data_IF_690864387086
#
_entry.id   IF_690864387086
#
_cell.length_a   1.000
_cell.length_b   1.000
_cell.length_c   1.000
_cell.angle_alpha   90.00
_cell.angle_beta   90.00
_cell.angle_gamma   90.00
#
_symmetry.space_group_name_H-M   'P 1'
#
loop_
_entity.id
_entity.type
_entity.pdbx_description
1 polymer ?
#
# COMPACT_ATOMS: atom_id res chain seq x y z
N UNK A 1 -6.79 2.74 -28.02
CA UNK A 1 -7.68 1.50 -27.68
C UNK A 1 -9.06 1.22 -29.05
N UNK A 2 -9.77 2.14 -29.45
CA UNK A 2 -10.76 2.06 -30.25
C UNK A 2 -10.19 1.89 -31.85
N UNK A 3 -9.11 2.50 -31.98
CA UNK A 3 -8.57 1.96 -33.28
C UNK A 3 -7.11 0.96 -33.37
N UNK A 4 -7.08 0.21 -32.27
CA UNK A 4 -5.58 -0.81 -32.09
C UNK A 4 -6.66 -2.11 -31.86
N UNK A 5 -7.52 -2.16 -31.54
CA UNK A 5 -8.29 -3.65 -31.36
C UNK A 5 -9.62 -4.18 -32.29
N UNK A 6 -9.24 -4.81 -33.02
CA UNK A 6 -10.68 -5.40 -33.82
C UNK A 6 -11.86 -5.79 -32.77
N UNK A 7 -13.19 -6.04 -33.27
CA UNK A 7 -14.09 -6.77 -32.89
C UNK A 7 -13.81 -7.71 -31.63
N UNK A 8 -12.76 -8.44 -32.04
CA UNK A 8 -12.64 -9.59 -31.31
C UNK A 8 -11.18 -10.14 -30.71
N UNK A 9 -10.56 -8.66 -30.87
CA UNK A 9 -9.33 -8.96 -29.99
C UNK A 9 -9.70 -8.44 -28.28
N UNK A 10 -8.55 -9.17 -27.92
CA UNK A 10 -8.72 -8.36 -26.06
C UNK A 10 -7.96 -8.14 -25.93
N UNK A 11 -7.17 -7.14 -25.16
CA UNK A 11 -6.57 -6.06 -24.58
C UNK A 11 -6.21 -6.48 -23.24
N UNK A 12 -5.32 -5.99 -22.65
CA UNK A 12 -4.18 -6.27 -21.34
C UNK A 12 -3.80 -5.08 -20.85
N UNK A 13 -4.19 -4.81 -19.43
CA UNK A 13 -3.81 -3.42 -18.91
C UNK A 13 -2.82 -4.46 -17.28
N UNK A 14 -1.23 -4.33 -17.84
CA UNK A 14 -1.02 -4.73 -16.44
C UNK A 14 -0.67 -3.49 -15.27
N UNK A 15 -1.28 -4.04 -14.43
CA UNK A 15 -1.17 -3.25 -13.44
C UNK A 15 -0.42 -3.95 -12.01
N UNK A 16 0.58 -2.95 -11.31
CA UNK A 16 1.38 -3.36 -10.23
C UNK A 16 0.29 -3.65 -8.89
N UNK A 17 0.80 -5.02 -8.24
CA UNK A 17 0.10 -5.34 -7.00
C UNK A 17 -1.08 -6.15 -7.81
N UNK A 18 -2.08 -5.61 -6.96
CA UNK A 18 -3.65 -5.83 -7.17
C UNK A 18 -4.85 -4.77 -7.88
N UNK A 19 -5.13 -4.93 -8.42
CA UNK A 19 -5.94 -4.03 -9.50
C UNK A 19 -7.38 -3.28 -8.44
N UNK A 20 -7.25 -3.72 -6.81
CA UNK A 20 -8.17 -3.35 -6.25
C UNK A 20 -7.74 -2.81 -5.18
N UNK A 21 -6.72 -2.27 -5.10
CA UNK A 21 -5.74 -1.30 -4.23
C UNK A 21 -5.21 -0.33 -4.43
N UNK A 22 -5.87 1.22 -4.12
CA UNK A 22 -4.75 1.82 -4.97
C UNK A 22 -4.70 2.10 -6.16
N UNK A 23 -5.47 1.52 -6.93
CA UNK A 23 -5.00 1.45 -8.72
C UNK A 23 -6.71 2.01 -9.18
N UNK A 24 -5.89 2.72 -10.31
CA UNK A 24 -7.27 3.75 -10.72
C UNK A 24 -7.91 2.33 -12.17
N UNK A 25 -7.44 1.97 -12.38
CA UNK A 25 -7.77 1.54 -14.19
C UNK A 25 -9.43 1.16 -13.83
N UNK A 26 -9.36 0.29 -13.11
CA UNK A 26 -10.77 -0.74 -12.60
C UNK A 26 -12.25 0.23 -13.04
N UNK A 27 -11.81 1.81 -12.68
CA UNK A 27 -12.83 3.00 -11.95
C UNK A 27 -12.58 3.82 -13.54
N UNK A 28 -11.42 3.64 -14.44
CA UNK A 28 -11.02 4.16 -16.12
C UNK A 28 -11.98 3.23 -16.78
N UNK A 29 -11.67 2.24 -16.33
CA UNK A 29 -12.52 1.20 -17.70
C UNK A 29 -14.62 1.24 -17.40
N UNK A 30 -14.72 1.28 -15.95
CA UNK A 30 -15.85 1.58 -15.47
C UNK A 30 -16.71 3.37 -16.40
N UNK A 31 -15.85 4.42 -15.95
CA UNK A 31 -16.47 5.39 -16.53
C UNK A 31 -16.22 5.36 -18.25
N UNK A 32 -15.23 4.46 -18.79
CA UNK A 32 -15.55 4.26 -20.35
C UNK A 32 -16.41 3.74 -20.68
N UNK A 33 -16.85 3.07 -20.04
CA UNK A 33 -18.25 1.72 -20.43
C UNK A 33 -19.25 2.78 -20.33
N UNK A 34 -19.20 3.66 -19.06
CA UNK A 34 -20.93 4.44 -18.39
C UNK A 34 -20.41 5.61 -19.30
N UNK A 35 -19.19 5.89 -20.22
CA UNK A 35 -20.06 6.95 -21.76
C UNK A 35 -20.42 6.84 -23.26
N UNK A 36 -20.48 4.93 -23.01
CA UNK A 36 -21.19 4.26 -23.90
C UNK A 36 -20.85 4.37 -25.70
N UNK A 37 -19.69 5.37 -25.42
CA UNK A 37 -18.62 4.94 -26.52
C UNK A 37 -18.09 4.34 -26.89
N UNK A 38 -18.02 2.94 -26.65
CA UNK A 38 -17.62 1.59 -26.76
C UNK A 38 -18.09 0.77 -25.98
N UNK A 39 -18.11 -0.69 -26.39
CA UNK A 39 -18.15 -1.70 -25.80
C UNK A 39 -17.62 -2.89 -25.10
N UNK A 40 -17.30 -3.34 -24.49
CA UNK A 40 -16.51 -4.56 -24.07
C UNK A 40 -16.22 -5.06 -22.54
N UNK A 41 -16.10 -6.12 -22.59
CA UNK A 41 -16.58 -6.92 -21.03
C UNK A 41 -15.17 -6.68 -19.99
N UNK A 42 -14.97 -7.05 -19.24
CA UNK A 42 -13.84 -6.28 -18.22
C UNK A 42 -13.55 -7.87 -17.17
N UNK A 43 -12.59 -8.30 -17.55
CA UNK A 43 -11.89 -9.29 -16.53
C UNK A 43 -10.96 -8.75 -15.75
N UNK A 44 -11.07 -8.96 -14.54
CA UNK A 44 -10.27 -8.33 -13.23
C UNK A 44 -9.26 -9.92 -12.67
N UNK A 45 -7.88 -10.03 -13.26
CA UNK A 45 -7.53 -10.80 -12.62
C UNK A 45 -6.91 -10.16 -11.41
N UNK A 46 -7.30 -10.97 -10.27
CA UNK A 46 -6.73 -10.64 -8.86
C UNK A 46 -5.01 -10.87 -8.94
N UNK A 47 -4.19 -9.73 -8.13
CA UNK A 47 -3.11 -9.87 -7.91
C UNK A 47 -2.09 -10.19 -6.43
N UNK A 48 -1.26 -9.96 -6.10
CA UNK A 48 -0.51 -10.50 -4.43
C UNK A 48 -0.40 -8.56 -4.29
N UNK A 49 -1.11 -7.92 -3.68
CA UNK A 49 -0.99 -6.47 -3.32
C UNK A 49 0.35 -6.19 -2.46
N UNK A 50 0.97 -4.99 -2.43
CA UNK A 50 1.84 -4.35 -1.62
C UNK A 50 1.87 -5.31 -0.05
N UNK A 51 0.16 -4.84 0.73
CA UNK A 51 -0.02 -4.90 1.46
C UNK A 51 -0.09 -6.57 2.14
N UNK A 52 -0.54 -7.62 1.13
CA UNK A 52 -0.06 -9.36 0.72
C UNK A 52 1.53 -9.66 1.10
N UNK A 53 2.60 -8.68 0.53
CA UNK A 53 3.62 -8.93 0.41
C UNK A 53 4.22 -8.76 1.58
N UNK A 54 3.91 -7.04 2.02
CA UNK A 54 4.71 -6.72 3.36
C UNK A 54 4.17 -7.39 4.38
N UNK A 55 3.12 -8.29 5.11
CA UNK A 55 2.58 -9.07 6.11
C UNK A 55 3.12 -10.52 5.79
N UNK A 56 3.59 -10.74 4.64
CA UNK A 56 4.19 -12.35 4.34
C UNK A 56 5.74 -12.11 4.19
N UNK A 57 6.26 -10.95 4.41
CA UNK A 57 7.67 -10.93 4.78
C UNK A 57 7.88 -10.73 6.21
N UNK A 58 7.07 -9.49 6.93
CA UNK A 58 7.47 -9.64 8.18
C UNK A 58 6.79 -10.92 9.04
N UNK A 59 6.02 -11.90 8.23
CA UNK A 59 5.28 -13.12 8.70
C UNK A 59 4.74 -12.59 10.08
N UNK A 60 3.84 -11.63 10.25
CA UNK A 60 2.73 -11.42 10.91
C UNK A 60 1.36 -11.35 9.98
N UNK A 61 -0.09 -11.34 10.80
CA UNK A 61 -1.21 -11.50 10.30
C UNK A 61 -1.41 -9.85 10.14
N UNK A 62 -2.38 -9.68 9.15
CA UNK A 62 -2.87 -8.05 8.65
C UNK A 62 -4.04 -7.89 9.47
N UNK A 63 -4.44 -9.07 9.95
CA UNK A 63 -5.76 -8.55 10.73
C UNK A 63 -5.42 -9.64 11.96
N UNK A 64 -6.24 -9.03 13.07
CA UNK A 64 -6.46 -9.26 14.52
C UNK A 64 -7.89 -10.16 14.67
N UNK A 65 -8.26 -11.24 15.06
CA UNK A 65 -9.42 -11.31 15.74
C UNK A 65 -10.30 -10.47 16.45
N UNK A 66 -11.64 -10.04 16.36
CA UNK A 66 -12.49 -8.82 16.37
C UNK A 66 -11.78 -7.67 16.80
N UNK A 67 -10.53 -6.93 15.79
CA UNK A 67 -10.34 -5.86 15.87
C UNK A 67 -10.56 -5.38 14.48
N UNK A 68 -10.57 -4.04 13.98
CA UNK A 68 -10.71 -3.27 13.17
C UNK A 68 -9.54 -3.14 12.02
N UNK A 69 -9.13 -3.33 11.47
CA UNK A 69 -8.01 -2.82 10.36
C UNK A 69 -8.41 -1.95 9.35
N UNK A 70 -7.29 -0.75 9.63
CA UNK A 70 -7.44 0.47 8.70
C UNK A 70 -6.85 0.85 7.78
N UNK A 71 -7.36 0.40 6.57
CA UNK A 71 -6.32 0.67 5.28
C UNK A 71 -6.90 2.05 4.77
N UNK A 72 -5.50 2.85 4.86
CA UNK A 72 -5.78 4.15 4.60
C UNK A 72 -4.09 5.04 3.76
N UNK A 73 -3.84 6.03 3.62
CA UNK A 73 -3.11 6.61 2.85
C UNK A 73 -1.95 7.61 3.57
N UNK A 74 -1.21 8.14 3.44
CA UNK A 74 -0.45 8.45 4.88
C UNK A 74 -0.85 10.12 4.43
N UNK A 75 -1.42 11.03 4.07
CA UNK A 75 -2.20 11.98 3.55
C UNK A 75 -3.15 11.72 5.09
N UNK A 76 -4.02 10.78 4.69
CA UNK A 76 -5.01 11.07 5.79
C UNK A 76 -4.42 10.51 7.49
N UNK A 77 -3.49 9.94 7.29
CA UNK A 77 -3.16 9.17 8.68
C UNK A 77 -2.30 11.17 9.13
N UNK A 78 -1.87 11.86 8.30
CA UNK A 78 -1.01 13.25 9.03
C UNK A 78 -2.29 13.72 9.22
N UNK A 79 -3.57 13.77 8.81
CA UNK A 79 -4.40 14.77 8.72
C UNK A 79 -5.26 14.35 10.46
N UNK A 80 -5.82 13.03 10.44
CA UNK A 80 -6.67 12.01 11.49
C UNK A 80 -6.05 11.99 12.27
N UNK A 81 -4.54 11.67 12.30
CA UNK A 81 -4.49 10.29 13.07
C UNK A 81 -4.74 8.97 12.56
N UNK A 82 -4.24 7.63 13.40
CA UNK A 82 -5.13 6.70 13.34
C UNK A 82 -6.06 6.18 14.11
N UNK A 83 -6.56 5.86 13.38
CA UNK A 83 -8.22 5.60 13.78
C UNK A 83 -8.79 4.17 13.88
N UNK A 84 -7.75 3.15 13.78
CA UNK A 84 -7.66 1.72 14.57
C UNK A 84 -6.33 1.31 15.14
N UNK A 85 -6.28 0.20 16.01
CA UNK A 85 -5.09 -0.06 16.49
C UNK A 85 -4.29 -0.54 15.73
N UNK A 86 -4.66 -1.41 13.74
CA UNK A 86 -4.32 -1.95 13.71
C UNK A 86 -4.22 -0.67 12.16
N UNK A 87 -3.13 -0.24 11.46
CA UNK A 87 -3.40 0.77 10.27
C UNK A 87 -2.31 0.57 9.17
N UNK A 88 -3.36 0.54 8.15
CA UNK A 88 -2.15 -0.15 7.15
C UNK A 88 -2.08 1.55 6.20
N UNK A 89 -0.97 1.75 6.20
CA UNK A 89 -0.87 2.94 5.08
C UNK A 89 0.02 3.23 3.77
N UNK A 90 -0.48 3.86 2.24
CA UNK A 90 0.25 3.31 1.40
C UNK A 90 0.29 4.97 0.88
N UNK A 91 1.16 4.74 0.12
CA UNK A 91 0.80 6.26 -1.13
C UNK A 91 1.62 7.06 0.11
N UNK A 92 2.57 7.01 1.34
CA UNK A 92 3.03 8.09 1.96
C UNK A 92 4.26 8.94 1.80
N UNK A 93 4.15 9.98 1.44
CA UNK A 93 4.96 10.84 0.83
C UNK A 93 5.92 11.46 1.85
N UNK A 94 5.36 11.51 3.25
CA UNK A 94 6.17 12.03 3.95
C UNK A 94 6.29 11.58 5.45
N UNK A 95 6.52 10.34 5.76
CA UNK A 95 6.85 9.65 6.83
C UNK A 95 5.91 9.91 7.88
N UNK A 96 4.30 9.96 7.23
CA UNK A 96 3.43 10.16 8.68
C UNK A 96 3.29 9.74 9.49
N UNK A 97 4.15 8.35 9.80
CA UNK A 97 3.95 7.64 10.78
C UNK A 97 4.77 8.21 12.19
N UNK A 98 5.60 9.64 12.24
CA UNK A 98 6.41 10.25 12.68
C UNK A 98 6.03 10.88 13.89
N UNK A 99 6.28 10.55 15.55
CA UNK A 99 5.75 10.89 16.36
C UNK A 99 4.76 10.02 17.11
N UNK A 100 3.89 8.81 15.88
CA UNK A 100 3.05 7.65 16.91
C UNK A 100 3.65 6.68 17.48
N UNK A 101 4.51 6.95 18.48
CA UNK A 101 5.27 6.33 19.48
C UNK A 101 4.78 5.43 20.16
N UNK A 102 3.78 5.41 20.29
CA UNK A 102 2.71 4.35 20.89
C UNK A 102 2.07 2.89 19.71
N UNK A 103 3.05 2.95 18.78
CA UNK A 103 2.87 1.81 17.98
C UNK A 103 3.86 1.37 17.29
N UNK A 104 4.10 0.11 16.84
CA UNK A 104 5.16 -0.81 16.36
C UNK A 104 4.78 -0.49 14.77
N UNK A 105 5.69 -0.43 14.07
CA UNK A 105 6.18 -0.43 12.28
C UNK A 105 6.66 -1.81 12.10
N UNK A 106 5.54 -1.73 11.05
CA UNK A 106 5.94 -3.12 9.90
C UNK A 106 6.74 -2.42 8.72
N UNK A 107 6.92 -1.66 8.21
CA UNK A 107 7.69 -0.88 7.19
C UNK A 107 8.62 -1.70 6.03
N UNK A 108 7.70 -1.04 4.59
CA UNK A 108 8.69 -2.38 3.58
C UNK A 108 8.66 -1.14 2.70
N UNK A 109 9.80 -1.54 1.77
CA UNK A 109 10.15 -0.53 0.38
C UNK A 109 10.43 -1.56 -0.40
N UNK A 110 10.03 -1.28 -1.73
CA UNK A 110 10.18 -2.34 -3.37
C UNK A 110 10.02 -3.44 -3.02
N UNK A 111 8.75 -3.63 -2.04
CA UNK A 111 8.12 -5.11 -1.84
C UNK A 111 8.45 -6.44 -3.10
N UNK A 112 9.57 -7.49 -2.88
CA UNK A 112 8.71 -8.44 -3.85
C UNK A 112 9.74 -8.35 -4.97
N UNK A 113 11.36 -7.16 -4.97
CA UNK A 113 11.79 -7.14 -6.16
C UNK A 113 13.02 -7.26 -5.57
N UNK A 114 14.63 -7.29 -6.00
CA UNK A 114 15.66 -7.53 -5.55
C UNK A 114 16.09 -6.19 -4.73
N UNK A 115 15.37 -4.92 -4.77
CA UNK A 115 15.98 -3.55 -3.89
C UNK A 115 15.43 -4.05 -2.79
N UNK A 116 14.33 -4.99 -2.42
CA UNK A 116 13.58 -5.00 -1.16
C UNK A 116 14.17 -4.39 0.34
N UNK A 117 13.46 -3.38 1.01
CA UNK A 117 13.98 -3.15 2.15
C UNK A 117 12.75 -3.41 3.33
N UNK A 118 13.43 -3.45 4.49
CA UNK A 118 12.33 -4.18 5.55
C UNK A 118 13.15 -3.61 6.48
N UNK A 119 12.06 -2.74 7.56
CA UNK A 119 12.47 -2.09 8.60
C UNK A 119 10.79 -3.02 9.69
N UNK A 120 11.08 -3.21 11.10
CA UNK A 120 10.26 -3.26 12.20
C UNK A 120 10.92 -3.00 13.14
N UNK A 121 9.72 -2.47 14.20
CA UNK A 121 10.20 -1.92 15.60
C UNK A 121 9.21 -1.04 15.86
N UNK A 122 9.24 -0.73 17.23
CA UNK A 122 8.75 0.67 17.73
C UNK A 122 8.57 1.79 16.90
N UNK A 123 7.82 2.65 16.18
CA UNK A 123 8.39 3.70 15.95
C UNK A 123 9.34 4.66 16.53
N UNK A 124 9.30 4.64 18.02
CA UNK A 124 10.08 5.88 18.57
C UNK A 124 11.57 5.00 18.45
N UNK A 125 11.88 3.98 18.08
CA UNK A 125 13.28 3.23 17.35
C UNK A 125 13.33 2.96 16.69
N UNK A 126 12.89 2.99 15.76
CA UNK A 126 13.19 2.15 13.90
C UNK A 126 12.31 4.13 13.27
N UNK A 127 11.56 4.75 13.54
CA UNK A 127 11.20 5.80 12.71
C UNK A 127 12.13 6.37 12.02
N UNK A 128 13.75 7.15 12.53
CA UNK A 128 14.19 7.88 12.10
C UNK A 128 15.23 7.03 11.22
N UNK A 129 15.37 5.70 11.35
CA UNK A 129 16.11 4.83 10.58
C UNK A 129 15.34 4.52 8.91
N UNK A 130 14.50 4.40 9.17
CA UNK A 130 13.00 4.12 7.99
C UNK A 130 13.45 5.51 6.83
N UNK A 131 13.21 6.68 7.59
CA UNK A 131 13.41 7.91 6.79
C UNK A 131 14.67 8.05 6.22
N UNK A 132 15.71 7.91 6.76
CA UNK A 132 17.39 7.59 6.31
C UNK A 132 17.38 6.74 4.82
N UNK A 133 16.42 5.52 5.53
CA UNK A 133 16.28 4.56 4.48
C UNK A 133 16.11 4.74 2.81
N UNK A 134 15.42 5.64 3.79
CA UNK A 134 13.89 5.94 1.87
C UNK A 134 14.83 6.85 1.42
N UNK A 135 15.20 8.03 2.02
CA UNK A 135 15.86 8.87 1.38
C UNK A 135 17.05 8.49 0.42
N UNK A 136 17.78 7.89 1.32
CA UNK A 136 18.69 7.33 0.47
C UNK A 136 18.37 5.91 -0.97
N UNK A 137 17.72 5.57 -0.42
CA UNK A 137 16.83 4.39 -1.34
C UNK A 137 15.78 5.71 -2.28
N UNK A 138 15.73 6.31 -1.93
CA UNK A 138 15.22 7.61 -3.15
C UNK A 138 15.91 8.07 -4.32
N UNK A 139 16.95 9.05 -3.44
CA UNK A 139 17.99 9.47 -4.18
C UNK A 139 18.75 8.53 -5.33
N UNK A 140 18.84 7.13 -5.05
CA UNK A 140 19.59 6.16 -5.05
C UNK A 140 18.72 5.47 -7.04
N UNK A 141 17.62 5.20 -6.64
CA UNK A 141 16.44 4.88 -7.54
C UNK A 141 15.46 6.19 -8.45
N UNK A 142 15.74 7.26 -7.77
CA UNK A 142 14.98 8.85 -8.32
C UNK A 142 13.21 8.33 -8.13
N UNK A 143 12.80 7.19 -7.07
CA UNK A 143 11.43 7.50 -7.05
C UNK A 143 10.97 6.36 -5.56
N UNK A 144 10.55 6.28 -4.94
CA UNK A 144 10.21 5.32 -3.60
C UNK A 144 9.01 4.39 -3.82
N UNK A 145 8.54 3.61 -3.45
CA UNK A 145 6.97 2.86 -3.31
C UNK A 145 7.43 1.80 -1.84
N UNK A 146 7.02 2.39 -1.18
CA UNK A 146 6.98 1.87 0.59
C UNK A 146 5.02 2.07 0.85
N UNK A 147 5.10 1.04 1.71
CA UNK A 147 3.57 0.81 2.63
C UNK A 147 4.17 0.40 4.03
N UNK A 148 3.77 0.06 5.05
CA UNK A 148 3.95 -0.07 6.21
C UNK A 148 2.26 -0.26 7.09
N UNK A 149 2.42 -1.31 8.00
CA UNK A 149 1.51 -1.70 8.75
C UNK A 149 2.21 -1.12 10.29
N UNK A 150 0.72 -0.37 10.66
CA UNK A 150 0.97 0.40 12.09
C UNK A 150 0.12 -0.62 13.30
N UNK A 151 1.11 -0.67 14.25
CA UNK A 151 0.19 -1.98 15.22
C UNK A 151 0.27 -1.23 16.76
N UNK A 152 -0.93 -0.50 17.04
CA UNK A 152 -0.72 -0.27 18.50
C UNK A 152 -0.24 -1.26 19.33
N UNK A 153 0.77 -1.05 20.14
CA UNK A 153 1.30 -1.48 21.58
C UNK A 153 0.11 -1.36 22.62
N UNK A 154 0.54 -2.35 23.50
CA UNK A 154 -0.73 -2.55 24.63
C UNK A 154 0.12 -1.64 25.37
N UNK A 155 -0.93 -0.84 26.06
CA UNK A 155 -0.30 -0.75 27.44
C UNK A 155 0.25 -1.57 28.26
N UNK A 156 1.32 -1.29 28.97
CA UNK A 156 1.05 -2.11 30.10
C UNK A 156 0.26 -2.15 30.82
N UNK A 157 -0.09 -3.18 31.52
CA UNK A 157 -0.73 -3.82 32.38
C UNK A 157 0.06 -3.13 33.83
N UNK A 158 -0.55 -2.13 34.71
CA UNK A 158 0.09 -2.12 35.59
C UNK A 158 -0.60 -2.68 36.79
#
# INVERSE_FOLDING_TARGET
MRDELGPDETGAFLVWGDPAVYDSTLAILDEILRRGNVAFDVEAVPGISSVAALTARHRVGLTQVGRPTHLTTGRRLAERGPTADDVVVMLDAHCSFAGLDDFHIYWGAYLGTPDEILVSGPVAEVGDRIRELRDEARARKGWIMDTYLLRRIPAADH
#
